data_IF_048205305785
#
_entry.id   IF_048205305785
#
_cell.length_a   1.000
_cell.length_b   1.000
_cell.length_c   1.000
_cell.angle_alpha   90.00
_cell.angle_beta   90.00
_cell.angle_gamma   90.00
#
_symmetry.space_group_name_H-M   'P 1'
#
loop_
_entity.id
_entity.type
_entity.pdbx_description
1 polymer ?
#
# COMPACT_ATOMS: atom_id res chain seq x y z
N UNK A 1 -21.40 7.71 -11.32
CA UNK A 1 -20.37 7.39 -12.23
C UNK A 1 -20.61 6.04 -12.17
N UNK A 2 -20.73 4.99 -13.68
CA UNK A 2 -20.47 4.12 -13.30
C UNK A 2 -19.26 3.83 -13.75
N UNK A 3 -18.55 2.58 -12.59
CA UNK A 3 -17.32 2.31 -12.67
C UNK A 3 -16.84 1.49 -13.55
N UNK A 4 -16.04 1.04 -14.45
CA UNK A 4 -15.37 0.44 -15.27
C UNK A 4 -15.52 -1.54 -15.17
N UNK A 5 -16.56 -2.41 -15.28
CA UNK A 5 -16.67 -3.43 -14.85
C UNK A 5 -15.73 -4.29 -15.65
N UNK A 6 -15.28 -5.37 -15.04
CA UNK A 6 -14.34 -6.29 -15.95
C UNK A 6 -12.61 -5.99 -16.47
N UNK A 7 -12.19 -4.26 -15.85
CA UNK A 7 -11.36 -4.81 -16.75
C UNK A 7 -10.19 -5.16 -15.50
N UNK A 8 -8.86 -5.17 -16.12
CA UNK A 8 -7.73 -5.66 -15.10
C UNK A 8 -7.12 -4.70 -14.09
N UNK A 9 -7.27 -4.57 -12.65
CA UNK A 9 -7.20 -4.07 -11.52
C UNK A 9 -5.90 -4.19 -11.41
N UNK A 10 -4.79 -2.79 -11.45
CA UNK A 10 -3.20 -2.65 -10.98
C UNK A 10 -3.37 -2.24 -9.60
N UNK A 11 -2.78 -2.94 -8.56
CA UNK A 11 -3.46 -2.73 -7.53
C UNK A 11 -1.38 -2.27 -7.36
N UNK A 12 -1.20 -0.78 -6.94
CA UNK A 12 0.35 -0.39 -6.46
C UNK A 12 0.11 -0.01 -4.68
N UNK A 13 1.25 -0.65 -4.05
CA UNK A 13 1.65 0.15 -2.39
C UNK A 13 2.33 1.21 -3.29
N UNK A 14 2.53 2.43 -2.01
CA UNK A 14 3.10 3.33 -2.35
C UNK A 14 4.09 3.51 -1.69
N UNK A 15 4.49 3.13 -0.35
CA UNK A 15 5.89 3.50 0.25
C UNK A 15 7.12 2.20 -0.07
N UNK A 16 7.66 2.16 -0.17
CA UNK A 16 9.25 1.29 -1.08
C UNK A 16 8.22 0.33 -2.04
N UNK A 17 7.15 0.96 -2.68
CA UNK A 17 6.80 0.06 -4.13
C UNK A 17 6.64 1.30 -4.90
N UNK A 18 6.42 2.71 -5.00
CA UNK A 18 6.42 3.51 -5.93
C UNK A 18 7.21 4.44 -5.42
N UNK A 19 7.45 4.75 -4.03
CA UNK A 19 8.42 5.45 -3.38
C UNK A 19 9.40 5.05 -2.38
N UNK A 20 10.91 5.46 -2.81
CA UNK A 20 11.19 5.04 -1.50
C UNK A 20 12.15 6.03 -0.67
N UNK A 21 10.68 5.73 0.74
CA UNK A 21 10.71 6.65 1.80
C UNK A 21 11.64 6.83 2.69
N UNK A 22 12.14 8.02 3.23
CA UNK A 22 12.91 7.90 4.37
C UNK A 22 12.09 7.70 5.87
N UNK A 23 10.91 7.65 5.76
CA UNK A 23 10.34 7.54 7.09
C UNK A 23 10.44 6.11 7.79
N UNK A 24 10.54 6.43 9.08
CA UNK A 24 10.84 5.24 10.10
C UNK A 24 9.52 5.07 10.78
N UNK A 25 9.54 3.84 11.36
CA UNK A 25 8.57 3.54 12.51
C UNK A 25 8.70 3.94 13.46
N UNK A 26 8.47 4.84 14.62
CA UNK A 26 9.25 4.47 15.90
C UNK A 26 8.78 3.62 16.69
N UNK A 27 9.47 2.85 16.95
CA UNK A 27 8.87 1.42 18.18
C UNK A 27 9.19 1.85 19.67
N UNK A 28 8.36 1.54 20.45
CA UNK A 28 8.70 1.70 21.85
C UNK A 28 8.44 0.15 22.43
N UNK A 29 9.08 -0.42 23.07
CA UNK A 29 8.82 -1.54 24.07
C UNK A 29 8.69 -1.31 25.56
N UNK A 30 7.98 -1.45 25.91
CA UNK A 30 7.24 -0.87 27.18
C UNK A 30 7.56 -1.66 28.32
N UNK A 31 7.86 -3.11 28.32
CA UNK A 31 8.55 -3.89 29.13
C UNK A 31 10.17 -3.32 29.15
N UNK A 32 10.72 -2.94 28.15
CA UNK A 32 12.45 -3.03 28.42
C UNK A 32 12.51 -1.75 28.75
N UNK A 33 11.51 -0.56 28.71
CA UNK A 33 11.60 1.08 28.26
C UNK A 33 12.57 0.93 27.22
N UNK A 34 12.70 0.59 26.02
CA UNK A 34 13.55 0.77 25.03
C UNK A 34 12.76 1.49 23.95
N UNK A 35 13.49 2.20 23.29
CA UNK A 35 12.42 2.66 22.19
C UNK A 35 13.82 2.55 20.58
N UNK A 36 13.28 2.32 19.63
CA UNK A 36 14.24 2.05 18.13
C UNK A 36 13.35 2.70 16.81
N UNK A 37 14.38 2.77 16.11
CA UNK A 37 13.61 3.38 14.60
C UNK A 37 13.84 1.76 14.03
N UNK A 38 12.50 1.78 13.19
CA UNK A 38 12.26 0.57 12.31
C UNK A 38 11.98 0.94 10.88
N UNK A 39 12.17 0.53 9.89
CA UNK A 39 12.08 0.57 8.47
C UNK A 39 10.62 0.19 8.05
N UNK A 40 10.17 0.67 7.36
CA UNK A 40 8.88 -0.01 7.32
C UNK A 40 8.09 -1.37 6.29
N UNK A 41 10.08 -1.66 5.49
CA UNK A 41 9.21 -2.35 5.21
C UNK A 41 9.95 -4.02 5.94
N UNK A 42 10.74 -3.71 7.40
CA UNK A 42 10.73 -4.84 8.31
C UNK A 42 9.49 -5.27 9.28
N UNK A 43 8.46 -3.82 9.25
CA UNK A 43 7.82 -3.46 10.37
C UNK A 43 6.05 -5.05 10.08
N UNK A 44 5.75 -5.37 9.04
CA UNK A 44 5.17 -6.26 9.01
C UNK A 44 5.54 -7.50 9.39
N UNK A 45 6.26 -7.89 9.20
CA UNK A 45 6.81 -9.25 9.53
C UNK A 45 7.30 -9.10 11.03
N UNK A 46 7.82 -7.66 11.48
CA UNK A 46 8.04 -7.78 12.83
C UNK A 46 7.01 -7.74 13.77
N UNK A 47 5.89 -7.40 13.12
CA UNK A 47 4.39 -6.73 13.93
C UNK A 47 4.01 -9.00 14.25
N UNK A 48 3.99 -9.30 13.09
CA UNK A 48 3.74 -10.58 13.15
C UNK A 48 4.50 -11.80 14.16
N UNK A 49 5.29 -11.45 14.41
CA UNK A 49 6.92 -12.46 15.18
C UNK A 49 6.51 -11.90 16.09
N UNK A 50 6.31 -10.62 16.80
CA UNK A 50 6.11 -10.12 18.59
C UNK A 50 4.70 -10.08 18.27
N UNK A 51 3.44 -10.84 18.14
CA UNK A 51 2.32 -10.60 18.27
C UNK A 51 1.82 -9.82 18.90
N UNK A 52 1.81 -8.62 18.17
CA UNK A 52 1.53 -7.47 18.93
C UNK A 52 -0.42 -7.17 19.14
N UNK A 53 -0.77 -8.24 18.64
CA UNK A 53 -2.43 -8.09 18.64
C UNK A 53 -2.28 -8.93 20.05
N UNK A 54 -1.33 -10.00 20.13
CA UNK A 54 -1.75 -10.93 21.69
C UNK A 54 -1.45 -9.50 22.51
N UNK A 55 0.15 -8.80 22.71
CA UNK A 55 -0.04 -7.99 23.74
C UNK A 55 0.42 -6.59 23.10
N UNK A 56 -1.15 -6.00 22.74
CA UNK A 56 -0.86 -4.55 22.68
C UNK A 56 -0.61 -3.92 23.72
N UNK A 57 -0.31 -3.80 24.97
CA UNK A 57 0.37 -2.49 26.05
C UNK A 57 1.73 -3.50 25.75
N UNK A 58 2.45 -3.91 25.13
CA UNK A 58 3.44 -4.22 25.36
C UNK A 58 4.49 -3.10 24.44
N UNK A 59 3.78 -2.86 23.43
CA UNK A 59 4.69 -1.91 22.28
C UNK A 59 3.37 -0.84 22.04
N UNK A 60 3.98 0.07 21.68
CA UNK A 60 3.44 1.09 21.18
C UNK A 60 4.24 1.58 20.09
N UNK A 61 3.57 2.42 19.20
CA UNK A 61 4.58 2.63 17.52
C UNK A 61 3.93 4.04 17.21
N UNK A 62 4.86 4.40 16.35
CA UNK A 62 4.58 6.17 16.61
C UNK A 62 4.90 6.25 14.90
N UNK A 63 3.62 6.42 14.15
CA UNK A 63 3.74 6.28 12.36
C UNK A 63 3.59 8.02 12.19
N UNK A 64 3.77 8.93 13.16
CA UNK A 64 3.82 10.03 12.43
C UNK A 64 5.07 10.83 11.58
N UNK A 65 6.14 9.90 11.41
CA UNK A 65 6.93 10.37 10.45
C UNK A 65 6.12 9.77 9.09
N UNK A 66 4.54 9.28 8.56
CA UNK A 66 4.22 8.73 7.19
C UNK A 66 3.12 10.05 6.94
N UNK A 67 2.56 10.86 8.42
CA UNK A 67 1.73 11.76 8.28
C UNK A 67 2.18 12.81 7.50
N UNK A 68 1.32 13.24 6.95
CA UNK A 68 0.89 14.86 6.42
C UNK A 68 1.85 15.49 4.90
N UNK A 69 2.29 16.35 4.83
CA UNK A 69 2.97 17.00 3.50
C UNK A 69 3.83 17.49 3.66
N UNK A 70 5.37 17.98 2.72
CA UNK A 70 5.34 17.11 2.55
C UNK A 70 6.00 15.38 2.33
N UNK A 71 5.77 14.07 1.33
CA UNK A 71 6.32 13.43 1.62
C UNK A 71 7.67 13.06 0.97
N UNK A 72 8.79 12.58 1.85
CA UNK A 72 10.35 12.77 1.63
C UNK A 72 10.54 11.27 1.25
N UNK A 73 10.66 11.41 -0.10
CA UNK A 73 11.35 10.09 -0.88
C UNK A 73 11.83 10.25 -2.36
N UNK A 74 12.56 8.96 -2.90
CA UNK A 74 12.73 9.29 -4.15
C UNK A 74 11.68 8.29 -5.02
N UNK A 75 11.92 8.35 -6.65
CA UNK A 75 11.17 7.51 -7.30
C UNK A 75 11.63 6.48 -7.20
N UNK A 76 10.96 5.03 -7.26
CA UNK A 76 11.61 3.93 -7.57
C UNK A 76 11.32 3.63 -9.08
N UNK A 77 11.94 4.32 -10.09
CA UNK A 77 11.81 4.20 -11.58
C UNK A 77 11.36 3.57 -12.32
N UNK A 78 11.46 2.17 -11.88
CA UNK A 78 10.46 1.21 -12.59
C UNK A 78 9.15 0.69 -12.53
N UNK A 79 9.05 1.10 -11.36
CA UNK A 79 7.39 1.13 -11.06
C UNK A 79 6.30 2.23 -11.10
N UNK A 80 7.60 3.71 -11.09
CA UNK A 80 6.38 4.74 -11.60
C UNK A 80 6.35 4.59 -13.20
N UNK A 81 7.49 4.02 -13.26
CA UNK A 81 7.09 4.15 -15.01
C UNK A 81 6.27 3.52 -15.76
N UNK A 82 5.93 1.90 -15.31
CA UNK A 82 5.41 1.15 -15.29
C UNK A 82 3.45 1.34 -15.29
N UNK A 83 3.77 2.48 -14.12
CA UNK A 83 2.51 3.14 -13.74
C UNK A 83 1.80 3.90 -14.34
N UNK A 84 2.85 4.86 -15.50
CA UNK A 84 2.44 5.95 -16.13
C UNK A 84 2.31 5.48 -17.53
N UNK A 85 2.59 4.36 -18.13
CA UNK A 85 2.51 3.52 -19.21
C UNK A 85 1.05 2.72 -18.51
N UNK A 86 0.47 2.01 -17.40
CA UNK A 86 -0.31 1.58 -17.56
C UNK A 86 -1.94 2.62 -17.68
N UNK A 87 -1.59 3.96 -16.85
CA UNK A 87 -2.42 5.08 -16.97
C UNK A 87 -2.93 5.67 -18.32
N UNK A 88 -1.88 4.96 -19.18
CA UNK A 88 -2.15 5.47 -20.48
C UNK A 88 -3.52 4.64 -21.50
N UNK A 89 -3.94 3.09 -20.90
CA UNK A 89 -4.64 2.24 -21.08
C UNK A 89 -6.00 2.56 -20.72
N UNK A 90 -6.41 2.13 -21.91
CA UNK A 90 -8.25 1.99 -21.87
C UNK A 90 -8.44 0.57 -20.86
N UNK A 91 -8.03 -0.42 -20.99
CA UNK A 91 -8.47 -2.08 -20.43
C UNK A 91 -7.81 -1.68 -18.80
N UNK A 92 -7.24 -1.03 -18.52
CA UNK A 92 -6.58 -1.35 -16.92
C UNK A 92 -7.29 0.26 -15.88
N UNK A 93 -6.98 -0.18 -14.96
CA UNK A 93 -7.32 0.50 -13.75
C UNK A 93 -6.60 0.88 -12.58
N UNK A 94 -5.59 1.35 -12.24
CA UNK A 94 -4.88 1.49 -11.39
C UNK A 94 -5.18 2.23 -10.38
N UNK A 95 -5.13 1.13 -8.84
CA UNK A 95 -5.18 1.81 -7.41
C UNK A 95 -4.37 1.77 -6.78
N UNK A 96 -4.20 3.02 -5.80
CA UNK A 96 -3.02 2.85 -4.99
C UNK A 96 -3.73 2.77 -3.37
N UNK A 97 -3.11 1.84 -2.70
CA UNK A 97 -3.64 1.52 -1.60
C UNK A 97 -2.71 1.43 -0.55
N UNK A 98 -2.64 2.21 0.35
CA UNK A 98 -1.03 2.51 1.16
C UNK A 98 -1.83 2.75 2.29
N UNK A 99 -0.98 2.35 3.63
CA UNK A 99 -1.38 1.89 4.83
C UNK A 99 -0.83 3.45 5.54
N UNK A 100 -0.66 4.81 4.67
CA UNK A 100 -1.12 5.82 5.79
C UNK A 100 -2.61 5.91 6.24
N UNK A 101 -2.65 7.23 7.08
CA UNK A 101 -3.50 7.79 7.35
C UNK A 101 -4.61 8.55 6.37
N UNK A 102 -3.41 9.06 5.85
CA UNK A 102 -4.01 10.02 4.53
C UNK A 102 -3.71 10.51 3.55
N UNK A 103 -4.25 10.54 2.75
CA UNK A 103 -3.83 11.02 0.91
C UNK A 103 -3.34 11.57 0.37
N UNK A 104 -3.03 13.51 1.26
CA UNK A 104 -3.05 14.49 0.21
C UNK A 104 -1.24 14.32 0.42
N UNK A 105 -0.48 13.42 0.94
CA UNK A 105 1.20 13.31 0.88
C UNK A 105 1.23 12.80 -0.57
N UNK A 106 0.54 11.11 -0.59
CA UNK A 106 0.93 10.60 -1.71
C UNK A 106 0.60 11.07 -2.88
N UNK A 107 -0.61 12.23 -3.27
CA UNK A 107 -1.04 12.56 -4.02
C UNK A 107 -0.09 13.69 -4.48
N UNK A 108 0.22 15.21 -3.73
CA UNK A 108 0.88 15.69 -4.02
C UNK A 108 2.45 14.93 -4.57
N UNK A 109 2.91 13.96 -3.67
CA UNK A 109 4.35 13.48 -4.38
C UNK A 109 4.25 12.91 -5.89
N UNK A 110 2.98 12.42 -6.03
CA UNK A 110 2.89 11.72 -7.00
C UNK A 110 2.64 12.65 -8.72
N UNK A 111 2.16 13.84 -8.06
CA UNK A 111 2.01 14.77 -9.26
C UNK A 111 3.03 15.61 -9.72
N UNK A 112 4.23 15.79 -8.21
CA UNK A 112 5.28 16.24 -8.52
C UNK A 112 6.13 15.28 -9.28
N UNK A 113 5.94 13.82 -9.51
CA UNK A 113 6.29 13.19 -10.21
C UNK A 113 6.27 12.85 -11.50
N UNK A 114 5.00 13.29 -11.74
CA UNK A 114 4.64 13.66 -13.22
C UNK A 114 3.56 12.28 -13.69
N UNK A 115 3.03 12.34 -12.24
CA UNK A 115 1.89 11.00 -12.58
C UNK A 115 0.89 11.93 -12.60
N UNK A 116 -0.65 11.18 -13.53
CA UNK A 116 -1.66 11.44 -13.79
C UNK A 116 -2.86 10.98 -12.65
N UNK A 117 -2.92 12.11 -11.35
CA UNK A 117 -3.55 11.15 -10.22
C UNK A 117 -5.35 10.94 -10.36
N UNK A 118 -5.87 11.74 -11.46
CA UNK A 118 -7.23 11.81 -11.74
C UNK A 118 -7.48 10.85 -12.50
N UNK A 119 -6.23 10.12 -13.03
CA UNK A 119 -6.85 8.84 -13.81
C UNK A 119 -6.67 7.46 -12.98
N UNK A 120 -6.15 6.88 -11.71
CA UNK A 120 -6.69 6.29 -10.78
C UNK A 120 -7.44 6.46 -10.07
N UNK A 121 -7.62 5.75 -8.87
CA UNK A 121 -8.23 5.61 -7.14
C UNK A 121 -6.99 5.59 -6.53
N UNK A 122 -7.02 6.37 -5.68
CA UNK A 122 -6.20 5.98 -4.21
C UNK A 122 -7.13 5.88 -2.89
N UNK A 123 -6.81 4.83 -2.33
CA UNK A 123 -6.90 4.67 -0.95
C UNK A 123 -6.22 4.71 -0.12
N UNK A 124 -6.37 5.04 1.20
CA UNK A 124 -5.47 4.87 2.38
C UNK A 124 -6.45 3.55 3.35
N UNK A 125 -5.36 2.65 4.13
CA UNK A 125 -6.04 2.03 5.01
C UNK A 125 -6.14 2.25 6.57
N UNK A 126 -5.09 3.20 7.09
CA UNK A 126 -5.15 3.75 7.87
C UNK A 126 -4.65 2.63 9.03
N UNK A 127 -3.85 1.69 8.26
CA UNK A 127 -3.28 0.42 9.31
C UNK A 127 -2.78 -0.37 8.33
N UNK A 128 -1.87 -1.42 8.73
CA UNK A 128 -1.33 -2.85 8.12
C UNK A 128 -2.17 -3.06 7.61
N UNK A 129 -3.66 -3.69 7.76
CA UNK A 129 -4.06 -4.27 7.64
C UNK A 129 -4.81 -3.89 6.33
N UNK A 130 -4.54 -4.26 4.56
CA UNK A 130 -5.18 -3.44 4.01
C UNK A 130 -6.48 -4.42 3.08
N UNK A 131 -6.58 -5.49 3.94
CA UNK A 131 -8.12 -6.51 3.25
C UNK A 131 -8.89 -5.55 3.33
N UNK A 132 -9.80 -4.65 3.78
CA UNK A 132 -10.90 -3.76 3.61
C UNK A 132 -10.66 -3.09 2.39
N UNK A 133 -9.42 -2.31 2.29
CA UNK A 133 -9.53 -2.17 0.80
C UNK A 133 -9.38 -2.90 -0.61
N UNK A 134 -9.23 -4.15 -0.07
CA UNK A 134 -9.06 -4.85 -1.26
C UNK A 134 -10.58 -5.22 -1.63
N UNK A 135 -11.23 -5.61 -0.27
CA UNK A 135 -12.33 -6.19 -0.61
C UNK A 135 -13.58 -5.32 -0.66
N UNK A 136 -13.10 -4.00 -0.66
CA UNK A 136 -13.96 -2.80 -1.65
C UNK A 136 -13.73 -2.76 -3.11
N UNK A 137 -12.29 -2.78 -3.42
CA UNK A 137 -11.96 -2.96 -4.60
C UNK A 137 -12.87 -3.97 -5.53
N UNK A 138 -13.17 -5.03 -4.66
CA UNK A 138 -13.21 -5.84 -6.29
C UNK A 138 -14.87 -6.22 -5.78
N UNK A 139 -15.82 -5.27 -4.51
CA UNK A 139 -16.99 -5.64 -4.74
C UNK A 139 -17.48 -4.20 -5.34
N UNK A 140 -16.45 -3.14 -5.47
CA UNK A 140 -17.14 -2.00 -6.10
C UNK A 140 -16.63 -1.98 -7.72
N UNK A 141 -15.55 -3.18 -8.17
CA UNK A 141 -15.05 -2.43 -9.65
C UNK A 141 -15.16 -3.73 -10.10
N UNK A 142 -15.42 -4.89 -9.70
CA UNK A 142 -16.20 -6.47 -10.14
C UNK A 142 -14.57 -6.55 -11.23
N UNK A 143 -13.30 -6.84 -11.14
CA UNK A 143 -11.97 -6.86 -11.96
C UNK A 143 -12.41 -8.19 -12.53
N UNK A 144 -12.03 -8.51 -13.40
CA UNK A 144 -11.46 -9.81 -14.50
C UNK A 144 -10.09 -10.19 -13.96
N UNK A 145 -9.53 -9.76 -13.13
CA UNK A 145 -8.13 -9.52 -12.82
C UNK A 145 -7.45 -8.84 -11.69
N UNK A 146 -6.58 -8.97 -10.42
CA UNK A 146 -6.38 -8.43 -10.36
C UNK A 146 -4.68 -8.55 -10.20
N UNK A 147 -3.65 -7.65 -10.28
CA UNK A 147 -2.20 -7.31 -10.49
C UNK A 147 -1.79 -6.63 -9.41
N UNK A 148 -1.28 -6.91 -7.97
CA UNK A 148 -0.50 -6.33 -6.95
C UNK A 148 0.69 -5.93 -7.06
N UNK A 149 1.64 -4.92 -7.22
CA UNK A 149 2.71 -4.69 -7.25
C UNK A 149 2.81 -3.90 -5.26
N UNK A 150 4.11 -4.18 -4.85
CA UNK A 150 3.74 -4.67 -3.46
C UNK A 150 5.63 -5.09 -3.05
N UNK A 151 6.12 -4.32 -1.61
CA UNK A 151 7.39 -4.79 -1.17
C UNK A 151 7.21 -5.96 -0.01
N UNK A 152 6.22 -6.13 0.37
CA UNK A 152 6.15 -7.24 1.54
C UNK A 152 5.02 -8.28 0.95
N UNK A 153 5.79 -9.55 1.14
CA UNK A 153 4.96 -10.77 0.91
C UNK A 153 3.51 -10.88 2.30
N UNK A 154 3.53 -10.19 2.95
CA UNK A 154 2.43 -10.51 4.11
C UNK A 154 1.31 -10.13 3.22
N UNK A 155 1.03 -8.27 2.40
CA UNK A 155 0.85 -7.67 1.88
C UNK A 155 0.16 -8.49 0.86
N UNK A 156 0.93 -8.83 -0.09
CA UNK A 156 0.49 -9.95 -1.57
C UNK A 156 -0.25 -11.08 -0.92
N UNK A 157 0.25 -11.55 0.27
CA UNK A 157 -1.01 -12.69 0.58
C UNK A 157 -2.51 -12.29 0.98
N UNK A 158 -2.27 -10.98 2.04
CA UNK A 158 -3.96 -10.70 2.19
C UNK A 158 -4.53 -10.35 1.29
N UNK A 159 -4.16 -9.76 -0.01
CA UNK A 159 -4.76 -9.53 -1.53
C UNK A 159 -5.02 -10.78 -1.88
N UNK A 160 -4.34 -11.63 -2.01
CA UNK A 160 -4.45 -13.19 -2.46
C UNK A 160 -5.38 -13.77 -1.88
N UNK A 161 -5.45 -13.70 -0.24
CA UNK A 161 -6.54 -14.29 0.55
C UNK A 161 -7.88 -13.89 0.03
N UNK A 162 -7.86 -12.89 -0.19
CA UNK A 162 -9.37 -11.56 -0.46
C UNK A 162 -9.55 -11.95 -2.03
N UNK A 163 -8.79 -12.20 -3.22
CA UNK A 163 -8.80 -12.56 -4.41
C UNK A 163 -9.46 -13.75 -4.58
N UNK A 164 -9.04 -15.10 -3.27
CA UNK A 164 -9.65 -16.46 -3.51
C UNK A 164 -11.18 -16.08 -3.11
N UNK A 165 -11.45 -15.38 -1.76
CA UNK A 165 -12.51 -15.41 -1.34
C UNK A 165 -13.96 -14.96 -2.21
N UNK A 166 -13.31 -13.61 -3.11
CA UNK A 166 -14.31 -13.72 -4.16
C UNK A 166 -14.12 -14.12 -5.62
N UNK A 167 -13.35 -15.39 -6.17
CA UNK A 167 -13.02 -16.20 -6.89
C UNK A 167 -12.12 -15.18 -8.28
N UNK A 168 -12.14 -14.02 -7.78
CA UNK A 168 -11.09 -12.69 -8.44
C UNK A 168 -9.63 -13.65 -8.97
N UNK A 169 -9.97 -13.69 -10.56
CA UNK A 169 -8.46 -13.68 -10.72
C UNK A 169 -7.30 -12.87 -10.30
N UNK A 170 -6.03 -13.51 -9.82
CA UNK A 170 -4.79 -13.18 -9.10
C UNK A 170 -3.77 -13.04 -9.74
N UNK A 171 -2.55 -12.16 -9.87
CA UNK A 171 -1.37 -12.22 -9.63
C UNK A 171 -0.76 -11.27 -9.26
N UNK A 172 0.86 -11.30 -8.77
CA UNK A 172 1.93 -10.66 -8.13
C UNK A 172 3.09 -10.05 -8.90
N UNK A 173 3.45 -8.88 -8.28
CA UNK A 173 4.62 -8.81 -8.76
C UNK A 173 5.68 -8.03 -7.60
N UNK A 174 6.70 -8.84 -6.70
CA UNK A 174 7.09 -8.20 -5.64
C UNK A 174 8.31 -7.28 -6.11
N UNK A 175 8.30 -6.35 -5.45
CA UNK A 175 9.13 -5.24 -5.51
C UNK A 175 10.63 -5.56 -4.88
N UNK A 176 11.92 -5.06 -5.08
CA UNK A 176 12.84 -5.60 -4.66
C UNK A 176 13.90 -3.58 -4.40
#
# INVERSE_FOLDING_TARGET
MNLPKDKVVHIFDFDETLCKTNAKIKITDHNQNLSFDMHPTDYPEWREEKWIERYPERFSMDFSNFQGYPVYGVPIKGTIRLLKVLLTSEEDLCVIVTGRDELSGPRAWLMNNGVDVDKMILMCSGDPNKRMCYESIINTLQPKKIIIYEDSQIYVDQCREVCLKYETSFDYKLIQ
#
